data_IF_901670466709
#
_entry.id   IF_901670466709
#
_cell.length_a   1.000
_cell.length_b   1.000
_cell.length_c   1.000
_cell.angle_alpha   90.00
_cell.angle_beta   90.00
_cell.angle_gamma   90.00
#
_symmetry.space_group_name_H-M   'P 1'
#
loop_
_entity.id
_entity.type
_entity.pdbx_description
1 polymer ?
#
# COMPACT_ATOMS: atom_id res chain seq x y z
N UNK A 1 -7.65 10.09 -2.37
CA UNK A 1 -7.06 8.11 -2.81
C UNK A 1 -6.34 7.84 -3.28
N UNK A 2 -5.25 6.72 -3.01
CA UNK A 2 -4.58 6.06 -4.05
C UNK A 2 -5.31 4.72 -3.84
N UNK A 3 -5.45 4.12 -4.98
CA UNK A 3 -5.89 2.40 -4.88
C UNK A 3 -5.66 1.88 -5.92
N UNK A 4 -4.06 0.87 -5.56
CA UNK A 4 -3.45 0.05 -6.96
C UNK A 4 -3.43 -1.05 -6.13
N UNK A 5 -4.46 -1.73 -6.84
CA UNK A 5 -5.04 -2.90 -6.30
C UNK A 5 -4.63 -3.93 -8.04
N UNK A 6 -4.13 -5.35 -7.77
CA UNK A 6 -4.36 -5.84 -9.17
C UNK A 6 -3.15 -5.55 -9.91
N UNK A 7 -2.45 -5.32 -9.45
CA UNK A 7 -0.73 -4.73 -10.02
C UNK A 7 0.69 -4.88 -9.04
N UNK A 8 2.01 -4.93 -9.87
CA UNK A 8 2.98 -4.80 -9.15
C UNK A 8 3.35 -3.70 -9.27
N UNK A 9 4.93 -3.63 -8.74
CA UNK A 9 5.66 -2.44 -8.16
C UNK A 9 5.50 -1.58 -9.72
N UNK A 10 5.12 -0.31 -9.00
CA UNK A 10 5.17 0.97 -9.79
C UNK A 10 6.24 1.19 -10.88
N UNK A 11 5.46 0.98 -12.02
CA UNK A 11 6.64 1.69 -12.77
C UNK A 11 7.28 3.25 -12.46
N UNK A 12 8.26 3.49 -13.55
CA UNK A 12 8.81 4.87 -13.61
C UNK A 12 8.23 5.82 -13.76
N UNK A 13 7.25 5.26 -14.75
CA UNK A 13 6.65 6.54 -15.86
C UNK A 13 4.90 6.68 -14.41
N UNK A 14 4.51 5.74 -14.06
CA UNK A 14 3.86 5.78 -12.51
C UNK A 14 4.09 6.57 -11.67
N UNK A 15 5.16 6.51 -11.31
CA UNK A 15 6.33 7.64 -10.23
C UNK A 15 6.59 8.76 -10.57
N UNK A 16 6.93 9.05 -12.18
CA UNK A 16 6.82 10.47 -12.14
C UNK A 16 5.60 11.13 -12.35
N UNK A 17 4.24 10.14 -12.79
CA UNK A 17 3.14 11.06 -12.55
C UNK A 17 2.79 10.96 -10.38
N UNK A 18 2.94 10.10 -10.03
CA UNK A 18 2.94 10.77 -8.33
C UNK A 18 3.83 11.66 -8.24
N UNK A 19 5.37 12.24 -8.27
CA UNK A 19 6.14 12.90 -8.28
C UNK A 19 5.74 14.10 -8.93
N UNK A 20 5.01 14.63 -9.98
CA UNK A 20 4.17 15.35 -9.96
C UNK A 20 2.86 15.98 -9.33
N UNK A 21 2.29 14.89 -9.22
CA UNK A 21 0.76 15.19 -8.10
C UNK A 21 1.94 15.97 -6.88
N UNK A 22 2.88 15.43 -6.30
CA UNK A 22 3.50 15.54 -5.45
C UNK A 22 3.77 17.32 -5.19
N UNK A 23 4.38 17.67 -6.24
CA UNK A 23 5.01 19.19 -6.67
C UNK A 23 4.13 19.95 -6.87
N UNK A 24 2.58 19.29 -7.15
CA UNK A 24 1.72 20.00 -7.45
C UNK A 24 0.85 20.24 -5.63
N UNK A 25 1.03 19.76 -5.30
CA UNK A 25 0.95 19.92 -3.61
C UNK A 25 -0.35 18.91 -3.03
N UNK A 26 -0.30 18.04 -4.31
CA UNK A 26 -1.22 16.96 -3.86
C UNK A 26 -0.78 15.90 -2.99
N UNK A 27 -1.85 15.59 -1.61
CA UNK A 27 -1.56 14.43 -0.78
C UNK A 27 -2.91 13.51 -0.95
N UNK A 28 -2.34 12.23 -0.52
CA UNK A 28 -3.56 11.16 -0.76
C UNK A 28 -3.77 10.91 0.90
N UNK A 29 -5.55 10.84 1.31
CA UNK A 29 -5.49 10.42 2.96
C UNK A 29 -5.91 9.07 2.97
N UNK A 30 -5.53 8.84 1.89
CA UNK A 30 -5.27 7.32 2.34
C UNK A 30 -4.69 6.30 0.85
N UNK A 31 -3.80 5.35 0.97
CA UNK A 31 -2.80 4.53 0.36
C UNK A 31 -3.49 3.29 0.33
N UNK A 32 -4.36 2.33 -1.18
CA UNK A 32 -4.24 0.84 -0.71
C UNK A 32 -3.37 0.37 -1.98
N UNK A 33 -2.85 -0.50 -1.38
CA UNK A 33 -1.69 -0.91 -2.39
C UNK A 33 -1.79 -3.08 -2.00
N UNK A 34 -1.36 -3.33 -3.36
CA UNK A 34 -1.62 -4.71 -3.68
C UNK A 34 -0.77 -5.27 -3.04
N UNK A 35 -1.06 -6.76 -2.35
CA UNK A 35 -0.86 -7.54 -1.76
C UNK A 35 -1.05 -9.03 -2.07
N UNK A 36 -0.67 -9.29 -3.26
CA UNK A 36 -1.72 -10.28 -3.71
C UNK A 36 -0.73 -11.77 -3.30
N UNK A 37 0.75 -11.76 -3.34
CA UNK A 37 1.76 -12.41 -3.07
C UNK A 37 2.30 -12.98 -1.71
N UNK A 38 1.39 -12.03 -0.48
CA UNK A 38 1.73 -12.10 0.68
C UNK A 38 2.98 -12.38 1.16
N UNK A 39 3.70 -12.99 2.35
CA UNK A 39 4.90 -13.67 2.37
C UNK A 39 5.61 -14.03 1.40
N UNK A 40 5.69 -14.12 0.13
CA UNK A 40 6.07 -15.13 -0.81
C UNK A 40 7.28 -14.16 -1.28
N UNK A 41 7.69 -14.79 -2.33
CA UNK A 41 9.12 -13.54 -3.04
C UNK A 41 8.67 -12.44 -3.51
N UNK A 42 9.36 -11.69 -3.88
CA UNK A 42 9.14 -10.35 -4.84
C UNK A 42 8.92 -10.27 -5.90
N UNK A 43 7.34 -9.98 -6.30
CA UNK A 43 6.82 -9.99 -7.38
C UNK A 43 6.96 -8.87 -9.35
N UNK A 44 6.72 -9.31 -10.14
CA UNK A 44 6.63 -7.96 -11.21
C UNK A 44 5.10 -8.03 -11.32
N UNK A 45 4.08 -9.01 -11.39
CA UNK A 45 2.86 -8.53 -12.19
C UNK A 45 1.97 -8.25 -10.76
N UNK A 46 2.34 -8.84 -9.46
CA UNK A 46 2.06 -8.59 -7.98
C UNK A 46 3.09 -7.84 -7.22
N UNK A 47 2.75 -7.84 -5.66
CA UNK A 47 3.31 -7.28 -4.84
C UNK A 47 3.36 -8.15 -3.31
N UNK A 48 4.62 -8.21 -2.87
CA UNK A 48 4.69 -9.00 -1.82
C UNK A 48 4.58 -7.97 -0.57
N UNK A 49 4.79 -8.37 0.49
CA UNK A 49 4.64 -7.69 1.79
C UNK A 49 5.48 -6.70 1.79
N UNK A 50 6.87 -6.99 1.61
CA UNK A 50 8.50 -6.04 1.35
C UNK A 50 7.95 -5.06 0.54
N UNK A 51 7.59 -5.27 -0.74
CA UNK A 51 7.46 -4.45 -2.21
C UNK A 51 6.13 -3.43 -1.57
N UNK A 52 4.98 -3.75 -0.65
CA UNK A 52 3.97 -3.14 -0.18
C UNK A 52 4.89 -1.80 0.63
N UNK A 53 5.55 -2.35 2.06
CA UNK A 53 5.65 -1.69 3.00
C UNK A 53 7.07 -0.94 2.46
N UNK A 54 8.16 -0.75 1.22
CA UNK A 54 8.59 -0.02 0.59
C UNK A 54 7.70 0.95 -0.09
N UNK A 55 6.61 0.57 -1.19
CA UNK A 55 5.83 1.39 -1.85
C UNK A 55 5.29 2.46 -0.41
N UNK A 56 4.81 1.96 0.67
CA UNK A 56 3.69 3.05 1.49
C UNK A 56 4.85 3.78 2.14
N UNK A 57 6.08 3.62 2.13
CA UNK A 57 7.50 4.44 2.37
C UNK A 57 7.84 5.19 1.45
N UNK A 58 7.90 4.97 0.14
CA UNK A 58 8.15 5.71 -0.84
C UNK A 58 7.26 6.74 -1.24
N UNK A 59 5.90 6.83 -0.80
CA UNK A 59 4.63 7.51 -1.17
C UNK A 59 5.14 8.40 0.37
N UNK A 60 5.17 8.37 1.81
CA UNK A 60 5.37 8.98 2.58
C UNK A 60 6.30 10.34 2.35
N UNK A 61 7.59 9.49 2.13
CA UNK A 61 8.68 9.86 1.45
C UNK A 61 8.76 11.44 0.27
N UNK A 62 7.55 11.11 -0.03
CA UNK A 62 7.46 12.38 -1.18
C UNK A 62 6.39 13.09 -0.89
N UNK A 63 5.89 13.11 0.36
CA UNK A 63 4.86 14.03 1.01
C UNK A 63 3.37 13.44 0.09
N UNK A 64 3.23 12.43 -0.54
CA UNK A 64 1.68 12.12 -0.94
C UNK A 64 1.19 11.56 0.15
N UNK A 65 1.28 11.58 1.19
CA UNK A 65 0.28 11.02 2.15
C UNK A 65 0.07 12.10 3.05
N UNK A 66 -1.29 12.32 3.50
CA UNK A 66 -1.18 13.19 4.45
C UNK A 66 -0.92 12.58 5.70
N UNK A 67 -0.45 13.77 6.90
CA UNK A 67 0.06 13.18 8.49
C UNK A 67 -1.17 11.88 8.84
N UNK A 68 -2.68 12.10 8.50
CA UNK A 68 -3.56 11.13 9.12
C UNK A 68 -3.63 9.92 7.67
N UNK A 69 -3.08 9.86 6.98
CA UNK A 69 -3.18 9.21 5.79
C UNK A 69 -3.54 7.64 6.12
N UNK A 70 -4.47 6.66 6.21
CA UNK A 70 -4.58 5.24 6.02
C UNK A 70 -3.56 4.49 4.96
N UNK A 71 -2.78 3.68 5.40
CA UNK A 71 -1.89 3.10 4.95
C UNK A 71 -2.50 1.41 4.81
N UNK A 72 -2.50 0.99 3.93
CA UNK A 72 -3.51 -0.80 3.73
C UNK A 72 -2.40 -1.54 2.19
N UNK A 73 -2.70 -2.57 2.88
CA UNK A 73 -2.04 -3.59 2.69
C UNK A 73 -3.73 -4.60 1.95
N UNK A 74 -3.34 -4.89 0.70
CA UNK A 74 -5.06 -5.56 -0.01
C UNK A 74 -5.21 -6.47 -1.11
N UNK A 75 -5.90 -6.95 -1.73
CA UNK A 75 -5.90 -7.38 -2.51
C UNK A 75 -4.95 -9.11 -2.37
N UNK A 76 -5.38 -9.52 -1.08
CA UNK A 76 -4.74 -11.04 -0.85
C UNK A 76 -4.79 -12.12 -1.32
N UNK A 77 -3.63 -12.87 -1.77
CA UNK A 77 -4.39 -14.33 -2.61
C UNK A 77 -4.31 -15.24 -1.27
N UNK A 78 -4.84 -16.07 -1.16
CA UNK A 78 -5.13 -17.54 0.03
C UNK A 78 -3.59 -17.97 -0.15
N UNK A 79 -2.88 -17.83 -1.48
CA UNK A 79 -1.36 -18.35 -0.61
C UNK A 79 -0.58 -17.42 0.07
N UNK A 80 0.36 -17.60 0.55
CA UNK A 80 1.80 -17.09 1.07
C UNK A 80 0.58 -15.97 2.13
N UNK A 81 -0.35 -15.99 2.07
CA UNK A 81 -0.88 -15.10 3.10
C UNK A 81 -1.35 -15.25 4.61
N UNK A 82 -0.21 -15.17 5.77
CA UNK A 82 -1.00 -15.86 7.15
C UNK A 82 -2.33 -15.29 7.39
N UNK A 83 -2.78 -16.18 8.51
CA UNK A 83 -3.71 -15.61 9.02
C UNK A 83 -4.12 -14.26 9.12
N UNK A 84 -5.43 -13.20 9.74
CA UNK A 84 -4.89 -11.86 9.46
C UNK A 84 -4.54 -11.80 10.83
N UNK A 85 -4.49 -12.27 11.83
CA UNK A 85 -4.03 -12.00 12.92
C UNK A 85 -2.29 -11.47 12.93
N UNK A 86 -1.72 -12.52 12.33
CA UNK A 86 -0.28 -12.09 12.17
C UNK A 86 -0.11 -11.67 11.05
N UNK A 87 -0.60 -11.30 10.15
CA UNK A 87 -0.52 -10.54 8.90
C UNK A 87 -0.59 -8.97 9.83
N UNK A 88 -1.52 -8.82 10.60
CA UNK A 88 -1.85 -7.70 11.21
C UNK A 88 -0.56 -7.23 12.46
N UNK A 89 0.16 -8.22 13.09
CA UNK A 89 1.28 -8.02 13.62
C UNK A 89 2.28 -7.94 12.84
N UNK A 90 2.51 -8.32 11.80
CA UNK A 90 3.51 -8.51 11.14
C UNK A 90 3.62 -6.94 10.38
N UNK A 91 2.66 -6.33 9.89
CA UNK A 91 2.78 -5.04 9.72
C UNK A 91 2.28 -3.86 10.20
N UNK A 92 2.31 -3.97 11.80
CA UNK A 92 1.96 -3.31 12.63
C UNK A 92 3.17 -2.27 12.86
N UNK A 93 4.14 -2.79 12.51
CA UNK A 93 5.38 -2.01 12.80
C UNK A 93 5.89 -1.48 11.93
N UNK A 94 5.10 -1.34 10.45
CA UNK A 94 5.00 -0.32 9.21
C UNK A 94 4.34 0.56 9.48
N UNK A 95 3.43 0.55 10.80
CA UNK A 95 1.98 1.57 10.86
C UNK A 95 1.72 0.86 8.94
N UNK A 96 1.30 0.05 8.31
CA UNK A 96 0.77 -0.40 7.44
C UNK A 96 -0.27 -1.13 7.90
N UNK A 97 -1.60 -1.60 7.62
CA UNK A 97 -3.20 -2.13 8.04
C UNK A 97 -3.29 -3.29 7.02
N UNK A 98 -3.24 -4.58 7.14
CA UNK A 98 -4.30 -5.68 6.13
C UNK A 98 -5.79 -5.03 6.02
N UNK A 99 -5.85 -5.12 5.14
CA UNK A 99 -7.85 -4.79 4.54
C UNK A 99 -8.21 -6.16 5.05
N UNK A 100 -9.42 -6.09 5.61
CA UNK A 100 -10.46 -7.07 5.56
C UNK A 100 -12.08 -7.01 4.75
N UNK A 101 -12.55 -7.95 4.55
CA UNK A 101 -14.24 -7.48 4.40
C UNK A 101 -14.48 -7.01 5.78
N UNK A 102 -15.55 -6.38 5.18
CA UNK A 102 -16.50 -5.37 6.14
C UNK A 102 -15.16 -4.36 7.03
N UNK A 103 -13.99 -3.92 6.57
CA UNK A 103 -13.58 -3.05 6.81
C UNK A 103 -13.61 -1.67 6.34
N UNK A 104 -14.10 -0.53 7.31
CA UNK A 104 -14.54 0.48 6.96
C UNK A 104 -13.63 1.77 6.90
N UNK A 105 -12.96 2.46 6.44
CA UNK A 105 -11.90 3.54 6.90
C UNK A 105 -12.49 5.07 6.57
N UNK A 106 -11.94 5.83 6.93
CA UNK A 106 -12.54 7.33 6.52
C UNK A 106 -11.32 8.01 5.69
N UNK A 107 -11.32 8.55 4.42
CA UNK A 107 -10.57 9.21 3.75
C UNK A 107 -10.40 10.41 4.22
N UNK A 108 -9.52 10.88 4.61
CA UNK A 108 -9.13 12.19 5.02
C UNK A 108 -8.86 12.92 3.63
N UNK A 109 -8.99 14.77 3.82
CA UNK A 109 -8.98 15.68 2.52
C UNK A 109 -7.95 15.16 1.45
#
# INVERSE_FOLDING_TARGET
MLYATDTGPFSDDAWKILDQLAHDGWTFGASIIDATLGLGGPGTAHMNLEQVVWHQGELGRRALLAPDAGRFAHHFSHNATPPHQELTAHLAQFGVMPSHDGLVTHVGP
#
